data_IF_256985114203
#
_entry.id   IF_256985114203
#
_cell.length_a   1.000
_cell.length_b   1.000
_cell.length_c   1.000
_cell.angle_alpha   90.00
_cell.angle_beta   90.00
_cell.angle_gamma   90.00
#
_symmetry.space_group_name_H-M   'P 1'
#
loop_
_entity.id
_entity.type
_entity.pdbx_description
1 polymer ?
#
# COMPACT_ATOMS: atom_id res chain seq x y z
N UNK A 1 -61.17 18.48 57.83
CA UNK A 1 -61.15 18.73 56.42
C UNK A 1 -62.61 18.36 56.30
N UNK A 2 -62.74 18.73 55.17
CA UNK A 2 -63.88 19.04 54.85
C UNK A 2 -64.01 18.15 53.62
N UNK A 3 -65.16 16.62 53.87
CA UNK A 3 -64.68 15.35 53.01
C UNK A 3 -65.31 15.67 51.39
N UNK A 4 -65.85 16.21 51.31
CA UNK A 4 -66.22 16.94 49.98
C UNK A 4 -65.61 17.66 49.15
N UNK A 5 -64.36 18.45 49.75
CA UNK A 5 -62.96 18.97 49.14
C UNK A 5 -62.37 18.31 49.16
N UNK A 6 -62.23 17.09 49.58
CA UNK A 6 -60.90 15.91 49.30
C UNK A 6 -61.79 14.71 48.09
N UNK A 7 -62.84 14.42 48.14
CA UNK A 7 -63.74 14.10 47.00
C UNK A 7 -63.59 14.67 45.66
N UNK A 8 -63.79 16.05 45.74
CA UNK A 8 -63.72 16.66 44.27
C UNK A 8 -62.21 16.86 44.00
N UNK A 9 -60.80 16.85 44.79
CA UNK A 9 -59.61 17.19 44.54
C UNK A 9 -59.51 15.46 44.03
N UNK A 10 -59.62 14.57 44.56
CA UNK A 10 -59.80 13.13 43.93
C UNK A 10 -60.13 13.27 42.42
N UNK A 11 -61.49 13.85 41.82
CA UNK A 11 -61.75 13.64 41.03
C UNK A 11 -61.02 14.71 39.48
N UNK A 12 -60.66 15.22 40.61
CA UNK A 12 -59.84 16.28 39.91
C UNK A 12 -58.79 15.77 38.88
N UNK A 13 -58.00 15.09 39.89
CA UNK A 13 -56.64 14.09 39.68
C UNK A 13 -56.69 13.01 38.61
N UNK A 14 -58.05 12.46 38.95
CA UNK A 14 -58.25 10.95 37.60
C UNK A 14 -58.64 12.11 36.49
N UNK A 15 -59.46 12.98 36.88
CA UNK A 15 -59.48 13.63 35.00
C UNK A 15 -58.03 14.47 34.23
N UNK A 16 -57.45 14.98 35.12
CA UNK A 16 -56.08 15.33 34.87
C UNK A 16 -55.15 14.14 34.43
N UNK A 17 -55.54 13.02 34.72
CA UNK A 17 -54.23 11.57 34.70
C UNK A 17 -54.99 10.91 33.61
N UNK A 18 -55.72 11.24 33.19
CA UNK A 18 -56.90 10.72 31.77
C UNK A 18 -55.96 11.37 30.76
N UNK A 19 -55.82 12.66 30.57
CA UNK A 19 -55.33 13.23 29.68
C UNK A 19 -53.78 13.11 28.49
N UNK A 20 -53.44 12.17 29.47
CA UNK A 20 -51.86 12.14 29.14
C UNK A 20 -51.60 10.60 28.51
N UNK A 21 -52.62 9.60 28.70
CA UNK A 21 -52.53 8.19 28.13
C UNK A 21 -53.49 8.36 26.64
N UNK A 22 -52.58 9.13 25.51
CA UNK A 22 -52.95 8.95 24.14
C UNK A 22 -53.46 8.01 23.88
N UNK A 23 -54.96 7.51 23.80
CA UNK A 23 -54.83 6.33 23.29
C UNK A 23 -54.33 5.75 21.52
N UNK A 24 -53.85 4.95 22.00
CA UNK A 24 -53.62 4.19 20.17
C UNK A 24 -54.04 3.65 19.65
N UNK A 25 -54.81 4.20 18.50
CA UNK A 25 -56.37 3.49 18.23
C UNK A 25 -56.16 2.42 17.64
N UNK A 26 -55.03 1.58 17.54
CA UNK A 26 -54.51 0.22 16.21
C UNK A 26 -53.41 -0.08 16.97
N UNK A 27 -53.10 -1.31 16.14
CA UNK A 27 -52.09 -2.15 16.13
C UNK A 27 -50.79 -1.54 16.85
N UNK A 28 -49.69 -1.83 17.71
CA UNK A 28 -48.29 -1.06 17.63
C UNK A 28 -47.95 -0.97 16.46
N UNK A 29 -46.93 0.28 16.21
CA UNK A 29 -46.38 0.81 15.03
C UNK A 29 -45.80 -0.35 15.47
N UNK A 30 -45.64 -0.99 13.96
CA UNK A 30 -44.66 -2.14 13.52
C UNK A 30 -43.00 -1.67 14.03
N UNK A 31 -42.15 -2.39 13.79
CA UNK A 31 -40.28 -2.17 13.71
C UNK A 31 -40.23 -0.52 12.90
N UNK A 32 -39.52 -0.20 13.85
CA UNK A 32 -38.95 1.50 13.10
C UNK A 32 -37.39 1.47 12.86
N UNK A 33 -37.28 1.37 12.00
CA UNK A 33 -35.91 1.08 10.97
C UNK A 33 -35.12 2.31 10.64
N UNK A 34 -34.24 2.41 11.05
CA UNK A 34 -33.16 3.39 10.60
C UNK A 34 -32.09 2.80 9.35
N UNK A 35 -32.23 3.53 8.63
CA UNK A 35 -31.20 3.20 7.15
C UNK A 35 -29.89 3.70 7.30
N UNK A 36 -28.41 3.49 7.58
CA UNK A 36 -27.34 3.52 7.88
C UNK A 36 -26.97 3.74 6.27
N UNK A 37 -27.22 4.85 5.81
CA UNK A 37 -26.04 4.96 3.97
C UNK A 37 -24.81 5.07 4.24
N UNK A 38 -24.03 4.92 3.70
CA UNK A 38 -21.95 4.97 3.97
C UNK A 38 -21.83 4.90 2.71
N UNK A 39 -20.98 5.69 1.79
CA UNK A 39 -20.43 5.41 0.69
C UNK A 39 -18.90 5.33 0.81
N UNK A 40 -17.77 4.19 0.11
CA UNK A 40 -16.69 3.87 0.08
C UNK A 40 -16.20 4.99 -0.49
N UNK A 41 -14.79 5.81 -0.48
CA UNK A 41 -14.65 6.36 -1.67
C UNK A 41 -12.96 5.43 -2.33
N UNK A 42 -12.88 5.90 -3.32
CA UNK A 42 -11.57 5.30 -4.39
C UNK A 42 -10.46 5.45 -3.16
N UNK A 43 -9.86 4.01 -3.19
CA UNK A 43 -8.47 3.80 -2.58
C UNK A 43 -7.31 3.08 -3.29
N UNK A 44 -6.21 3.42 -3.04
CA UNK A 44 -4.85 2.88 -3.48
C UNK A 44 -4.19 1.89 -2.02
N UNK A 45 -4.01 1.31 -1.54
CA UNK A 45 -2.63 1.18 -0.84
C UNK A 45 -1.68 0.43 -1.97
N UNK A 46 -0.11 0.61 -1.28
CA UNK A 46 0.93 -0.40 -1.98
C UNK A 46 2.18 -0.09 -0.77
N UNK A 47 2.94 -1.06 -1.51
CA UNK A 47 3.93 -1.01 -0.17
C UNK A 47 5.18 -2.76 -0.50
N UNK A 48 6.04 -2.81 -0.01
CA UNK A 48 6.92 -3.80 0.44
C UNK A 48 5.77 -4.72 0.94
N UNK A 49 6.02 -5.87 0.24
CA UNK A 49 5.10 -7.31 1.60
C UNK A 49 6.25 -7.67 2.31
N UNK A 50 5.94 -7.83 3.29
CA UNK A 50 6.69 -9.39 4.12
C UNK A 50 6.33 -10.46 3.72
N UNK A 51 6.70 -11.70 3.47
CA UNK A 51 6.18 -12.70 3.19
C UNK A 51 5.43 -13.03 4.69
N UNK A 52 5.77 -12.78 6.29
CA UNK A 52 5.20 -13.33 7.30
C UNK A 52 3.76 -12.37 7.24
N UNK A 53 3.30 -10.91 6.44
CA UNK A 53 2.40 -10.22 7.17
C UNK A 53 1.79 -9.94 5.58
N UNK A 54 1.59 -10.79 4.51
CA UNK A 54 0.73 -10.31 3.62
C UNK A 54 0.21 -9.48 3.17
N UNK A 55 -0.58 -8.90 4.01
CA UNK A 55 -2.30 -8.19 4.04
C UNK A 55 -1.14 -6.56 4.39
N UNK A 56 -0.47 -6.29 4.90
CA UNK A 56 0.26 -4.98 5.37
C UNK A 56 1.46 -4.61 4.38
N UNK A 57 1.27 -2.91 3.53
CA UNK A 57 2.25 -2.70 2.79
C UNK A 57 3.29 -1.79 3.26
N UNK A 58 4.70 -2.10 3.72
CA UNK A 58 5.37 -1.21 4.31
C UNK A 58 5.70 -0.05 3.12
N UNK A 59 6.07 1.02 3.58
CA UNK A 59 6.79 2.17 2.64
C UNK A 59 8.27 2.25 2.77
N UNK A 60 9.03 1.12 3.75
CA UNK A 60 10.50 0.76 3.43
C UNK A 60 10.62 -0.22 3.95
N UNK A 61 11.78 -0.61 3.30
CA UNK A 61 12.22 -2.69 3.37
C UNK A 61 13.53 -2.36 3.29
N UNK A 62 14.77 -2.83 3.88
CA UNK A 62 16.10 -2.81 4.54
C UNK A 62 16.16 -4.08 4.06
N UNK A 63 16.89 -4.41 3.25
CA UNK A 63 18.00 -5.70 2.79
C UNK A 63 19.36 -6.00 3.16
N UNK A 64 19.60 -6.49 3.83
CA UNK A 64 20.94 -7.03 4.08
C UNK A 64 22.18 -7.19 3.44
N UNK A 65 22.98 -7.11 3.11
CA UNK A 65 24.00 -7.94 2.42
C UNK A 65 23.82 -8.16 0.98
N UNK A 66 23.45 -7.23 0.19
CA UNK A 66 23.12 -7.53 -1.10
C UNK A 66 24.08 -8.12 -2.24
N UNK A 67 25.27 -8.31 -1.27
CA UNK A 67 26.70 -8.80 -2.51
C UNK A 67 26.87 -10.36 -2.57
N UNK A 68 26.73 -10.77 -1.33
CA UNK A 68 26.28 -12.07 -1.02
C UNK A 68 25.06 -12.73 -1.51
N UNK A 69 24.14 -12.83 -1.35
CA UNK A 69 22.72 -12.80 -2.31
C UNK A 69 22.03 -11.83 -2.95
N UNK A 70 21.56 -12.34 -4.07
CA UNK A 70 21.47 -11.39 -4.42
C UNK A 70 19.73 -10.34 -4.12
N UNK A 71 19.91 -9.30 -3.71
CA UNK A 71 18.61 -8.67 -3.07
C UNK A 71 17.15 -8.82 -3.71
N UNK A 72 16.28 -9.34 -2.62
CA UNK A 72 15.01 -9.82 -3.08
C UNK A 72 13.96 -8.94 -2.76
N UNK A 73 12.93 -8.63 -2.93
CA UNK A 73 12.10 -8.05 -2.48
C UNK A 73 10.50 -8.40 -2.97
N UNK A 74 9.58 -8.28 -3.03
CA UNK A 74 7.88 -8.67 -3.07
C UNK A 74 7.59 -6.62 -2.93
N UNK A 75 6.66 -6.60 -3.71
CA UNK A 75 5.84 -5.28 -3.70
C UNK A 75 4.45 -5.92 -4.66
N UNK A 76 3.66 -4.69 -4.09
CA UNK A 76 2.38 -4.87 -4.30
C UNK A 76 1.51 -3.74 -3.92
N UNK A 77 0.05 -4.43 -4.00
CA UNK A 77 -1.06 -3.00 -3.66
C UNK A 77 -2.21 -3.86 -3.61
N UNK A 78 -3.14 -3.22 -2.88
CA UNK A 78 -5.09 -3.00 -3.00
C UNK A 78 -5.36 -2.09 -2.79
N UNK A 79 -6.53 -2.31 -3.59
CA UNK A 79 -7.47 -1.21 -4.48
C UNK A 79 -9.08 -1.97 -4.95
N UNK A 80 -9.67 -0.95 -4.32
CA UNK A 80 -11.53 -0.58 -5.01
C UNK A 80 -11.52 -0.16 -6.27
N UNK A 81 -10.45 0.71 -7.00
CA UNK A 81 -10.78 1.87 -8.19
C UNK A 81 -10.80 1.10 -9.56
N UNK A 82 -12.18 1.09 -9.87
CA UNK A 82 -12.83 0.13 -10.90
C UNK A 82 -11.85 0.04 -11.99
N UNK A 83 -12.59 0.19 -13.63
CA UNK A 83 -12.29 0.58 -14.63
C UNK A 83 -12.06 1.49 -15.30
N UNK A 84 -11.96 2.87 -14.90
CA UNK A 84 -12.35 4.02 -14.56
C UNK A 84 -10.92 4.54 -15.03
N UNK A 85 -10.02 4.43 -13.96
CA UNK A 85 -8.71 4.62 -14.34
C UNK A 85 -7.40 3.52 -14.09
N UNK A 86 -7.02 3.64 -15.21
CA UNK A 86 -5.45 2.23 -15.34
C UNK A 86 -4.01 3.15 -14.80
N UNK A 87 -3.60 2.55 -14.14
CA UNK A 87 -2.38 3.24 -13.32
C UNK A 87 -1.10 1.71 -13.12
N UNK A 88 -0.10 2.23 -13.56
CA UNK A 88 1.69 1.42 -13.32
C UNK A 88 2.33 1.93 -12.26
N UNK A 89 2.97 1.14 -11.54
CA UNK A 89 3.78 0.74 -10.75
C UNK A 89 5.40 0.75 -11.19
N UNK A 90 5.92 2.31 -11.47
CA UNK A 90 7.55 2.22 -12.31
C UNK A 90 8.40 2.60 -11.21
N UNK A 91 9.45 1.28 -10.79
CA UNK A 91 10.69 1.23 -10.50
C UNK A 91 11.52 1.94 -11.19
N UNK A 92 12.34 2.45 -10.11
CA UNK A 92 14.10 2.90 -10.58
C UNK A 92 14.82 2.61 -9.61
N UNK A 93 15.73 2.51 -9.73
CA UNK A 93 16.70 1.98 -9.00
C UNK A 93 18.19 2.62 -9.36
N UNK A 94 19.00 2.79 -8.28
CA UNK A 94 20.60 3.45 -8.22
C UNK A 94 21.60 2.70 -8.03
N UNK A 95 22.45 2.72 -8.66
CA UNK A 95 23.91 2.20 -8.29
C UNK A 95 23.98 1.61 -6.79
N UNK A 96 24.76 0.71 -6.58
CA UNK A 96 25.22 0.95 -5.08
C UNK A 96 26.39 1.68 -4.89
N UNK A 97 25.95 2.88 -3.68
CA UNK A 97 26.95 3.49 -3.73
C UNK A 97 27.56 3.27 -2.21
N UNK A 98 28.70 3.78 -2.32
CA UNK A 98 29.73 3.58 -1.18
C UNK A 98 29.60 4.71 -0.18
N UNK A 99 29.07 4.44 1.51
CA UNK A 99 28.45 5.85 2.14
C UNK A 99 29.78 6.38 2.19
N UNK A 100 30.82 5.91 2.75
CA UNK A 100 31.91 7.04 2.75
C UNK A 100 33.18 6.99 1.89
N UNK A 101 33.04 6.74 0.63
CA UNK A 101 34.34 7.14 -0.22
C UNK A 101 33.41 7.45 -1.33
N UNK A 102 33.85 8.23 -2.18
CA UNK A 102 33.34 8.98 -2.87
C UNK A 102 33.60 8.26 -4.18
N UNK A 103 32.58 8.47 -5.14
CA UNK A 103 33.32 7.66 -7.09
C UNK A 103 33.14 6.37 -6.45
N UNK A 104 33.55 5.67 -4.99
CA UNK A 104 33.19 4.04 -5.46
C UNK A 104 31.48 3.98 -5.27
N UNK A 105 31.43 2.43 -6.26
CA UNK A 105 30.19 2.27 -6.44
C UNK A 105 30.14 1.20 -7.35
N UNK A 106 29.56 0.24 -6.99
CA UNK A 106 28.80 -1.25 -7.32
C UNK A 106 27.55 -1.13 -8.61
N UNK A 107 27.62 -1.28 -9.70
CA UNK A 107 26.82 -1.28 -10.49
C UNK A 107 25.76 -2.39 -10.51
N UNK A 108 24.67 -2.32 -11.36
CA UNK A 108 23.44 -3.55 -11.75
C UNK A 108 23.95 -3.85 -12.77
N UNK A 109 24.04 -5.56 -12.66
CA UNK A 109 24.00 -6.13 -14.24
C UNK A 109 22.46 -6.44 -14.53
N UNK A 110 21.50 -6.32 -13.93
CA UNK A 110 20.59 -6.93 -13.85
C UNK A 110 19.24 -6.93 -13.09
N UNK A 111 17.98 -6.77 -13.56
CA UNK A 111 17.19 -6.12 -12.91
C UNK A 111 15.86 -7.54 -13.15
N UNK A 112 15.25 -8.31 -12.28
CA UNK A 112 14.35 -9.41 -13.11
C UNK A 112 12.82 -9.04 -11.79
N UNK A 113 11.99 -8.79 -12.93
CA UNK A 113 10.39 -8.74 -12.18
C UNK A 113 9.52 -10.30 -12.73
N UNK A 114 9.17 -10.38 -11.65
CA UNK A 114 8.08 -11.74 -12.00
C UNK A 114 8.95 -12.81 -12.57
N UNK A 115 10.79 -12.97 -12.08
CA UNK A 115 11.10 -13.81 -12.73
C UNK A 115 11.77 -13.46 -14.39
N UNK A 116 11.10 -12.87 -14.70
CA UNK A 116 11.69 -12.21 -16.24
C UNK A 116 12.64 -10.89 -15.89
N UNK A 117 13.68 -10.64 -17.04
CA UNK A 117 14.59 -9.46 -17.56
C UNK A 117 14.21 -8.53 -18.57
N UNK A 118 13.06 -7.36 -18.16
CA UNK A 118 12.67 -6.55 -18.90
C UNK A 118 13.60 -5.74 -19.05
N UNK A 119 14.18 -5.04 -20.42
CA UNK A 119 14.75 -3.80 -20.44
C UNK A 119 13.99 -2.30 -20.03
N UNK A 120 14.88 -1.61 -19.05
CA UNK A 120 14.16 -0.47 -18.95
C UNK A 120 13.59 0.25 -19.86
N UNK A 121 12.40 0.96 -19.46
CA UNK A 121 11.81 2.36 -20.83
C UNK A 121 12.26 3.43 -19.84
N UNK A 122 13.37 4.31 -21.02
CA UNK A 122 14.05 5.04 -20.10
C UNK A 122 14.42 5.39 -19.02
N UNK A 123 15.11 4.26 -18.27
CA UNK A 123 15.72 4.29 -16.93
C UNK A 123 14.34 3.66 -15.93
N UNK A 124 13.31 3.57 -15.99
CA UNK A 124 12.74 2.89 -14.90
C UNK A 124 12.06 1.74 -15.52
N UNK A 125 11.75 0.95 -14.67
CA UNK A 125 10.68 -0.47 -14.72
C UNK A 125 9.31 -0.54 -14.63
N UNK A 126 8.41 -0.82 -15.32
CA UNK A 126 7.34 -1.29 -15.34
C UNK A 126 7.03 -2.95 -13.99
N UNK A 127 6.66 -2.48 -12.97
CA UNK A 127 6.67 -4.01 -12.18
C UNK A 127 5.30 -4.18 -11.98
N UNK A 128 4.38 -3.29 -12.16
CA UNK A 128 2.92 -3.49 -11.88
C UNK A 128 1.94 -2.89 -12.85
N UNK A 129 0.86 -3.01 -13.14
CA UNK A 129 0.12 -2.60 -13.52
C UNK A 129 -0.56 -3.22 -13.72
N UNK A 130 -2.07 -2.27 -13.67
CA UNK A 130 -3.53 -2.16 -13.14
C UNK A 130 -4.56 -1.94 -14.68
N UNK A 131 -4.74 -2.27 -15.40
CA UNK A 131 -5.54 -2.38 -16.97
C UNK A 131 -6.83 -2.46 -16.64
N UNK A 132 -7.39 -3.82 -15.59
CA UNK A 132 -8.02 -4.21 -15.84
C UNK A 132 -8.73 -4.18 -14.35
N UNK A 133 -9.96 -4.40 -14.12
CA UNK A 133 -10.62 -4.45 -12.93
C UNK A 133 -10.05 -5.78 -11.84
N UNK A 134 -9.23 -5.41 -10.98
CA UNK A 134 -8.18 -6.30 -10.59
C UNK A 134 -8.33 -5.37 -9.19
N UNK A 135 -8.52 -6.50 -7.65
CA UNK A 135 -8.98 -5.46 -6.57
C UNK A 135 -7.14 -5.69 -5.47
N UNK A 136 -6.12 -6.24 -6.27
CA UNK A 136 -4.84 -6.41 -5.67
C UNK A 136 -3.86 -6.93 -6.89
N UNK A 137 -2.72 -6.74 -6.92
CA UNK A 137 -1.51 -7.49 -7.35
C UNK A 137 -0.39 -7.61 -6.77
N UNK A 138 0.52 -8.13 -6.99
CA UNK A 138 2.20 -8.04 -6.51
C UNK A 138 3.02 -9.02 -7.25
N UNK A 139 4.26 -8.62 -7.06
CA UNK A 139 5.20 -9.11 -8.23
C UNK A 139 6.73 -8.86 -7.14
N UNK A 140 7.33 -10.06 -7.19
CA UNK A 140 8.84 -10.28 -7.27
C UNK A 140 9.78 -9.40 -7.58
N UNK A 141 10.15 -8.96 -7.04
CA UNK A 141 11.55 -8.08 -7.58
C UNK A 141 13.09 -8.49 -7.31
N UNK A 142 14.04 -8.82 -8.14
CA UNK A 142 15.38 -9.08 -7.64
C UNK A 142 16.15 -8.03 -8.24
N UNK A 143 16.30 -7.57 -7.53
CA UNK A 143 18.10 -6.39 -8.45
C UNK A 143 19.84 -7.33 -7.81
N UNK A 144 20.35 -7.42 -9.06
CA UNK A 144 21.57 -8.25 -9.48
C UNK A 144 22.95 -7.48 -9.24
N UNK A 145 23.07 -6.86 -8.51
CA UNK A 145 24.99 -6.32 -8.15
C UNK A 145 25.50 -6.69 -9.37
N UNK A 146 26.32 -6.21 -9.95
CA UNK A 146 27.21 -6.04 -11.13
C UNK A 146 28.05 -7.29 -10.32
N UNK A 147 28.90 -8.35 -10.39
CA UNK A 147 29.80 -9.16 -10.47
C UNK A 147 31.23 -9.50 -11.24
N UNK A 148 31.04 -8.97 -12.41
CA UNK A 148 31.87 -9.17 -13.89
C UNK A 148 31.41 -7.71 -14.34
N UNK A 149 33.11 -7.86 -15.78
CA UNK A 149 32.70 -6.75 -16.87
C UNK A 149 31.48 -7.26 -17.79
N UNK A 150 31.14 -6.13 -18.25
CA UNK A 150 29.91 -6.02 -19.33
C UNK A 150 29.37 -4.77 -19.34
N UNK A 151 28.27 -4.95 -19.54
CA UNK A 151 26.96 -3.88 -19.46
C UNK A 151 26.26 -3.73 -18.34
N UNK A 152 25.42 -2.69 -17.86
CA UNK A 152 24.68 -2.19 -16.72
C UNK A 152 23.24 -2.46 -17.14
N UNK A 153 22.57 -2.66 -16.24
CA UNK A 153 20.68 -3.21 -16.46
C UNK A 153 20.34 -1.80 -17.19
N UNK A 154 21.13 -0.99 -17.49
CA UNK A 154 19.97 0.32 -18.58
C UNK A 154 21.16 -0.05 -20.20
N UNK A 155 22.28 -0.79 -20.15
CA UNK A 155 22.44 -0.79 -21.10
C UNK A 155 24.41 -0.21 -21.31
N UNK A 156 24.86 0.17 -20.02
CA UNK A 156 25.69 1.02 -20.15
C UNK A 156 26.92 0.17 -19.79
N UNK A 157 28.18 0.93 -20.92
CA UNK A 157 29.43 -0.45 -20.64
C UNK A 157 30.01 -0.12 -19.08
N UNK A 158 30.20 -0.78 -18.22
CA UNK A 158 31.35 -0.98 -16.90
C UNK A 158 32.36 -0.68 -17.42
N UNK A 159 32.87 -0.43 -16.36
CA UNK A 159 34.23 -0.52 -15.98
C UNK A 159 34.94 -1.51 -15.41
N UNK A 160 36.22 -1.92 -15.13
CA UNK A 160 36.66 -2.97 -13.90
C UNK A 160 36.42 -1.80 -12.85
N UNK A 161 36.19 -0.74 -12.59
CA UNK A 161 36.46 -0.10 -11.16
C UNK A 161 34.97 -0.60 -10.72
N UNK A 162 33.42 -1.00 -11.28
CA UNK A 162 32.63 -0.69 -11.26
C UNK A 162 31.40 -1.95 -10.87
N UNK A 163 31.80 -2.95 -10.64
CA UNK A 163 31.02 -4.35 -10.13
C UNK A 163 32.47 -5.31 -8.54
N UNK A 164 31.30 -5.92 -8.59
CA UNK A 164 31.96 -6.46 -7.53
C UNK A 164 32.86 -7.61 -7.88
N UNK A 165 34.41 -7.65 -6.82
CA UNK A 165 35.52 -8.25 -7.59
C UNK A 165 36.03 -7.69 -8.40
N UNK A 166 35.93 -6.56 -8.59
CA UNK A 166 37.29 -5.68 -9.52
C UNK A 166 37.83 -4.63 -8.76
N UNK A 167 38.20 -3.66 -9.70
CA UNK A 167 39.52 -2.67 -9.04
C UNK A 167 39.43 -2.03 -8.14
N UNK A 168 38.32 -1.98 -8.11
CA UNK A 168 37.62 -0.61 -6.73
C UNK A 168 36.95 -0.92 -5.82
N UNK A 169 36.62 -1.93 -5.90
CA UNK A 169 35.95 -3.12 -4.70
C UNK A 169 36.55 -2.67 -3.30
N UNK A 170 36.08 -1.82 -2.58
CA UNK A 170 36.13 -0.77 -1.41
C UNK A 170 35.61 -1.68 -0.41
N UNK A 171 36.17 -2.14 0.71
CA UNK A 171 35.54 -3.00 2.12
C UNK A 171 34.97 -1.95 3.23
N UNK A 172 33.47 -2.06 2.89
CA UNK A 172 32.33 -0.87 3.62
C UNK A 172 31.14 -1.10 3.07
N UNK A 173 30.19 -0.02 4.07
CA UNK A 173 28.70 -0.55 3.61
C UNK A 173 28.55 0.73 2.39
N UNK A 174 27.83 -0.22 1.27
CA UNK A 174 27.18 0.83 0.33
C UNK A 174 25.58 0.73 0.39
N UNK A 175 24.96 1.48 -0.40
CA UNK A 175 23.52 1.93 -0.53
C UNK A 175 22.88 2.20 -1.53
N UNK A 176 22.56 1.18 -2.04
CA UNK A 176 21.30 1.67 -3.10
C UNK A 176 19.94 1.95 -3.18
N UNK A 177 19.37 2.65 -3.29
CA UNK A 177 17.88 3.47 -3.34
C UNK A 177 17.01 2.77 -4.57
N UNK A 178 16.10 2.55 -4.16
CA UNK A 178 14.97 1.92 -5.15
C UNK A 178 13.81 2.91 -4.99
N UNK A 179 13.27 3.44 -5.62
CA UNK A 179 12.14 4.44 -5.96
C UNK A 179 10.94 4.02 -6.59
N UNK A 180 9.80 3.70 -6.21
CA UNK A 180 8.03 3.52 -6.91
C UNK A 180 7.52 4.38 -7.01
N UNK A 181 7.05 4.82 -7.84
CA UNK A 181 6.10 5.88 -8.59
C UNK A 181 4.68 5.34 -9.13
N UNK A 182 3.90 5.81 -8.63
CA UNK A 182 2.48 5.11 -9.10
C UNK A 182 2.00 6.09 -10.19
N UNK A 183 1.76 5.97 -11.47
CA UNK A 183 1.43 7.35 -12.40
C UNK A 183 0.05 6.37 -13.22
N UNK A 184 -0.47 7.23 -13.77
CA UNK A 184 -1.77 7.09 -14.69
C UNK A 184 -1.28 6.51 -15.99
N UNK A 185 -2.26 5.75 -16.59
CA UNK A 185 -1.42 5.31 -17.83
C UNK A 185 -3.28 5.21 -18.68
#
# INVERSE_FOLDING_TARGET
MNKKLIALAMILLLAVGGLFAAVYPGTLPGNVTATLNANIGDYLYHGFIDSTTPAEFDATKTINDAFITDPAFQYGFRTNIGTTYNFEFRMTVGDFLHNTISGAKIKIADVTVGGLSPDPISGYYVILSKTTAVSSGAVNVVIKPAKAAGNDHLGVAMTDAEYYGGANEVAGPYTSTVTIAVVSV
#
